data_IF_002684699640
#
_entry.id   IF_002684699640
#
_cell.length_a   1.000
_cell.length_b   1.000
_cell.length_c   1.000
_cell.angle_alpha   90.00
_cell.angle_beta   90.00
_cell.angle_gamma   90.00
#
_symmetry.space_group_name_H-M   'P 1'
#
loop_
_entity.id
_entity.type
_entity.pdbx_description
1 polymer ?
#
# COMPACT_ATOMS: atom_id res chain seq x y z
N UNK A 1 -12.23 3.33 -4.92
CA UNK A 1 -11.72 2.03 -5.23
C UNK A 1 -10.12 1.92 -5.16
N UNK A 2 -9.42 1.13 -4.95
CA UNK A 2 -8.09 1.45 -4.57
C UNK A 2 -7.23 1.15 -6.03
N UNK A 3 -6.60 2.31 -6.45
CA UNK A 3 -5.71 1.86 -7.60
C UNK A 3 -4.81 0.85 -7.36
N UNK A 4 -4.66 -0.41 -8.54
CA UNK A 4 -3.82 -1.56 -8.33
C UNK A 4 -2.71 -0.98 -8.67
N UNK A 5 -1.70 0.10 -8.59
CA UNK A 5 -0.54 0.82 -9.17
C UNK A 5 -0.16 0.86 -7.60
N UNK A 6 -0.89 1.95 -6.71
CA UNK A 6 -0.84 1.84 -5.45
C UNK A 6 -0.54 1.19 -4.62
N UNK A 7 -1.55 -0.40 -4.63
CA UNK A 7 -1.38 -1.39 -3.68
C UNK A 7 0.09 -2.20 -4.06
N UNK A 8 0.60 -2.05 -5.65
CA UNK A 8 1.71 -3.01 -6.27
C UNK A 8 3.04 -1.90 -5.64
N UNK A 9 3.09 -0.59 -5.41
CA UNK A 9 3.89 0.22 -4.82
C UNK A 9 3.83 0.16 -3.39
N UNK A 10 2.97 -0.01 -2.61
CA UNK A 10 3.06 -0.73 -1.10
C UNK A 10 3.54 -2.00 -0.89
N UNK A 11 3.11 -2.94 -1.95
CA UNK A 11 3.84 -4.09 -1.79
C UNK A 11 5.42 -4.15 -2.04
N UNK A 12 5.70 -3.55 -3.51
CA UNK A 12 7.24 -3.69 -3.41
C UNK A 12 7.68 -2.65 -2.42
N UNK A 13 7.52 -2.15 -1.70
CA UNK A 13 8.40 -1.05 -0.80
C UNK A 13 8.40 -1.62 0.66
N UNK A 14 7.88 -3.02 0.67
CA UNK A 14 7.58 -3.78 2.05
C UNK A 14 8.39 -4.85 1.47
N UNK A 15 8.64 -5.18 0.05
CA UNK A 15 9.72 -5.96 0.21
C UNK A 15 11.56 -5.92 -0.19
N UNK A 16 11.44 -4.70 -0.25
CA UNK A 16 13.07 -4.04 -0.11
C UNK A 16 13.70 -4.63 1.42
N UNK A 17 13.09 -4.49 2.46
CA UNK A 17 13.31 -4.94 3.72
C UNK A 17 13.47 -6.28 4.35
N UNK A 18 13.12 -6.57 2.76
CA UNK A 18 13.21 -8.40 3.05
C UNK A 18 14.43 -8.75 2.58
N UNK A 19 15.51 -8.90 3.58
CA UNK A 19 17.05 -9.22 3.64
C UNK A 19 17.20 -10.43 2.71
N UNK A 20 16.34 -11.40 2.35
CA UNK A 20 15.82 -12.03 1.56
C UNK A 20 16.66 -11.97 0.09
N UNK A 21 15.88 -10.55 -0.55
CA UNK A 21 16.32 -10.06 -2.25
C UNK A 21 17.66 -9.94 -2.40
N UNK A 22 18.61 -9.26 -1.41
CA UNK A 22 20.08 -8.60 -1.08
C UNK A 22 20.81 -9.82 -1.15
N UNK A 23 20.32 -10.87 -0.67
CA UNK A 23 21.57 -12.40 -0.26
C UNK A 23 21.54 -13.28 -1.21
N UNK A 24 20.50 -13.69 -2.26
CA UNK A 24 20.55 -14.33 -3.20
C UNK A 24 20.62 -13.72 -4.48
N UNK A 25 21.02 -14.73 -5.54
CA UNK A 25 21.38 -14.78 -6.84
C UNK A 25 20.15 -14.32 -7.34
N UNK A 26 19.05 -13.75 -7.07
CA UNK A 26 17.59 -13.41 -7.35
C UNK A 26 17.19 -11.80 -7.25
N UNK A 27 18.78 -11.19 -7.28
CA UNK A 27 18.34 -9.98 -7.36
C UNK A 27 17.56 -9.38 -8.35
N UNK A 28 16.59 -8.04 -7.44
CA UNK A 28 15.77 -7.62 -8.67
C UNK A 28 17.01 -6.52 -9.14
N UNK A 29 16.38 -6.06 -11.12
CA UNK A 29 17.12 -4.88 -11.54
C UNK A 29 17.64 -3.77 -10.91
N UNK A 30 18.77 -3.64 -10.94
CA UNK A 30 19.17 -1.90 -10.84
C UNK A 30 18.44 -0.99 -11.09
N UNK A 31 17.55 -1.00 -11.75
CA UNK A 31 16.21 -0.57 -12.54
C UNK A 31 15.33 -0.07 -11.24
N UNK A 32 14.51 -1.74 -11.42
CA UNK A 32 13.48 -1.53 -10.07
C UNK A 32 14.49 -0.96 -8.90
N UNK A 33 15.43 -1.43 -8.30
CA UNK A 33 15.66 -1.13 -7.19
C UNK A 33 15.83 0.55 -6.89
N UNK A 34 16.35 1.28 -8.00
CA UNK A 34 16.34 2.71 -8.39
C UNK A 34 14.99 2.96 -8.08
N UNK A 35 14.15 3.08 -8.64
CA UNK A 35 12.82 3.09 -8.85
C UNK A 35 11.94 2.97 -7.55
N UNK A 36 11.81 1.98 -6.96
CA UNK A 36 11.64 2.07 -5.11
C UNK A 36 12.68 2.38 -4.13
N UNK A 37 13.84 2.80 -4.24
CA UNK A 37 14.05 3.90 -3.46
C UNK A 37 13.58 5.02 -3.88
N UNK A 38 13.05 5.66 -4.90
CA UNK A 38 12.54 7.05 -5.63
C UNK A 38 11.33 7.35 -4.96
N UNK A 39 10.40 6.07 -4.91
CA UNK A 39 9.26 6.20 -3.89
C UNK A 39 9.14 6.03 -2.67
N UNK A 40 10.28 5.36 -1.68
CA UNK A 40 10.19 5.43 -0.66
C UNK A 40 10.63 6.77 -0.34
N UNK A 41 11.87 7.23 -0.91
CA UNK A 41 12.08 8.71 -0.75
C UNK A 41 11.43 9.62 -0.84
N UNK A 42 10.71 9.61 -2.06
CA UNK A 42 9.38 10.40 -1.69
C UNK A 42 8.03 10.57 -0.89
N UNK A 43 7.83 9.04 -0.64
CA UNK A 43 6.83 8.89 -0.11
C UNK A 43 7.13 9.35 1.52
N UNK A 44 8.72 9.26 2.01
CA UNK A 44 9.37 9.43 3.32
C UNK A 44 9.21 10.87 3.60
N UNK A 45 8.87 12.19 2.31
CA UNK A 45 8.95 13.58 2.34
C UNK A 45 7.63 13.90 2.60
N UNK A 46 6.50 13.33 2.28
CA UNK A 46 5.18 13.65 2.28
C UNK A 46 4.32 12.80 3.22
N UNK A 47 4.82 11.45 3.84
CA UNK A 47 3.81 10.59 5.04
C UNK A 47 4.99 9.76 5.10
N UNK A 48 6.13 10.42 6.01
CA UNK A 48 7.02 9.74 6.95
C UNK A 48 6.52 8.63 7.50
N UNK A 49 5.16 8.71 8.23
CA UNK A 49 5.03 7.53 9.19
C UNK A 49 4.73 6.46 8.36
N UNK A 50 4.33 6.46 7.36
CA UNK A 50 3.92 5.12 6.08
C UNK A 50 4.44 4.70 5.57
N UNK A 51 5.83 5.48 5.32
CA UNK A 51 6.97 5.30 4.46
C UNK A 51 8.08 4.12 5.87
N UNK A 52 8.40 4.78 6.95
CA UNK A 52 8.47 3.94 8.13
C UNK A 52 8.03 2.96 8.72
N UNK A 53 6.40 2.46 8.33
CA UNK A 53 5.59 1.64 8.46
C UNK A 53 6.06 0.37 7.23
N UNK A 54 6.10 1.07 6.14
CA UNK A 54 6.48 -0.11 4.98
C UNK A 54 8.22 -0.33 5.43
N UNK A 55 8.77 -0.03 5.63
CA UNK A 55 9.97 -0.81 6.62
C UNK A 55 10.18 -1.58 7.11
N UNK A 56 9.13 -0.85 7.82
CA UNK A 56 9.12 -1.74 9.27
C UNK A 56 8.37 -3.28 9.31
N UNK A 57 7.37 -3.28 8.07
CA UNK A 57 6.43 -4.74 7.68
C UNK A 57 7.06 -5.79 7.75
N UNK A 58 8.29 -6.15 7.40
CA UNK A 58 9.01 -7.61 7.39
C UNK A 58 8.77 -8.11 8.87
N UNK A 59 8.97 -7.19 10.24
CA UNK A 59 8.67 -7.43 11.65
C UNK A 59 7.65 -7.06 12.44
N UNK A 60 6.90 -5.82 11.65
CA UNK A 60 5.24 -5.22 12.42
C UNK A 60 4.34 -5.50 11.20
N UNK A 61 3.12 -6.57 11.70
CA UNK A 61 1.86 -6.61 10.26
C UNK A 61 1.42 -5.27 9.88
N UNK A 62 1.65 -5.19 8.58
CA UNK A 62 1.30 -4.14 8.06
C UNK A 62 -0.55 -4.23 7.74
N UNK A 63 -0.91 -3.00 8.13
CA UNK A 63 -2.40 -2.83 7.78
C UNK A 63 -2.40 -1.92 5.94
N UNK A 64 -1.81 -3.46 5.07
CA UNK A 64 -1.86 -2.65 3.61
C UNK A 64 -2.95 -2.22 3.26
N UNK A 65 -3.81 -2.27 4.02
CA UNK A 65 -5.61 -1.68 3.18
C UNK A 65 -5.23 0.33 3.54
N UNK A 66 -4.81 0.53 5.40
CA UNK A 66 -4.83 1.63 5.55
C UNK A 66 -3.58 2.18 4.63
N UNK A 67 -2.56 1.52 4.56
CA UNK A 67 -1.49 2.54 3.60
C UNK A 67 -1.63 2.74 2.18
N UNK A 68 -2.26 1.60 1.73
CA UNK A 68 -2.86 2.01 0.26
C UNK A 68 -3.48 3.56 0.32
N UNK A 69 -4.58 3.27 1.11
CA UNK A 69 -5.17 4.59 1.32
C UNK A 69 -4.44 5.99 1.52
N UNK A 70 -4.00 5.48 2.49
CA UNK A 70 -3.09 7.16 2.90
C UNK A 70 -2.22 7.44 1.60
N UNK A 71 -1.60 6.54 1.15
CA UNK A 71 -1.05 6.98 0.33
C UNK A 71 -1.18 7.17 -1.13
N UNK A 72 -2.68 7.07 -1.44
CA UNK A 72 -3.70 7.22 -2.57
C UNK A 72 -3.54 8.61 -2.27
N UNK A 73 -4.09 8.91 -0.99
CA UNK A 73 -4.62 10.21 -1.01
C UNK A 73 -3.79 11.41 -0.69
N UNK A 74 -2.04 10.99 -0.45
CA UNK A 74 -1.37 11.95 -0.48
C UNK A 74 -0.58 12.08 -1.95
N UNK A 75 -0.98 11.18 -2.97
CA UNK A 75 -0.43 11.34 -4.05
C UNK A 75 -1.36 11.49 -5.08
N UNK A 76 -2.60 11.87 -4.86
CA UNK A 76 -3.35 13.11 -5.48
C UNK A 76 -2.79 14.10 -5.58
N UNK A 77 -2.40 14.67 -4.19
CA UNK A 77 -1.95 16.32 -4.70
C UNK A 77 -0.11 15.90 -4.55
N UNK A 78 0.40 14.96 -5.03
CA UNK A 78 1.84 15.31 -4.95
C UNK A 78 2.48 14.38 -6.37
N UNK A 79 2.32 15.48 -7.24
CA UNK A 79 2.56 14.80 -9.15
C UNK A 79 4.08 13.85 -8.98
N UNK A 80 5.16 14.30 -8.05
CA UNK A 80 6.34 13.67 -8.10
C UNK A 80 5.72 12.06 -7.32
N UNK A 81 5.25 11.74 -6.36
CA UNK A 81 4.89 10.64 -5.62
C UNK A 81 4.11 10.22 -6.60
N UNK A 82 2.97 10.76 -7.32
CA UNK A 82 1.88 9.64 -8.28
C UNK A 82 3.30 9.15 -9.62
N UNK A 83 4.00 9.97 -10.15
CA UNK A 83 4.65 9.43 -10.65
C UNK A 83 5.66 8.36 -10.60
N UNK A 84 6.26 8.89 -9.48
CA UNK A 84 7.12 7.25 -8.98
C UNK A 84 6.40 6.43 -8.66
N UNK A 85 4.81 6.14 -8.06
CA UNK A 85 4.15 4.95 -8.32
C UNK A 85 4.15 4.56 -9.58
N UNK A 86 3.98 4.90 -10.46
CA UNK A 86 2.97 5.01 -11.76
C UNK A 86 5.24 3.99 -12.40
N UNK A 87 5.89 4.88 -12.44
CA UNK A 87 7.22 4.43 -12.75
C UNK A 87 7.70 3.25 -11.93
N UNK A 88 7.68 3.04 -10.52
CA UNK A 88 7.74 1.72 -10.20
C UNK A 88 6.88 0.91 -10.90
N UNK A 89 5.62 1.27 -10.70
CA UNK A 89 5.07 -0.59 -11.02
C UNK A 89 5.04 -0.48 -12.32
N UNK A 90 5.42 0.30 -13.96
CA UNK A 90 6.45 0.06 -14.65
C UNK A 90 7.59 -1.19 -14.30
N UNK A 91 8.49 -0.46 -13.59
CA UNK A 91 9.64 -1.17 -13.64
C UNK A 91 9.45 -2.90 -12.79
N UNK A 92 8.24 -3.35 -11.82
CA UNK A 92 7.73 -3.97 -11.17
C UNK A 92 6.95 -5.22 -12.69
N UNK A 93 6.41 -4.54 -13.42
CA UNK A 93 5.67 -5.45 -14.55
C UNK A 93 7.04 -5.57 -15.65
N UNK A 94 8.05 -4.95 -15.70
CA UNK A 94 9.60 -5.54 -16.56
C UNK A 94 10.18 -6.07 -15.90
N UNK A 95 10.16 -6.46 -14.75
CA UNK A 95 10.58 -7.71 -14.38
C UNK A 95 10.85 -9.07 -13.78
N UNK A 96 10.97 -9.70 -14.76
CA UNK A 96 11.13 -11.19 -14.91
C UNK A 96 11.49 -12.13 -13.13
N UNK A 97 11.55 -11.49 -12.43
CA UNK A 97 12.02 -12.49 -10.96
C UNK A 97 11.05 -13.05 -10.41
N UNK A 98 10.78 -14.58 -10.53
CA UNK A 98 9.91 -15.13 -9.96
C UNK A 98 9.62 -14.95 -8.92
N UNK A 99 10.51 -14.79 -7.87
CA UNK A 99 10.66 -14.72 -6.35
C UNK A 99 9.77 -13.15 -5.98
N UNK A 100 9.70 -11.99 -6.76
CA UNK A 100 9.36 -11.00 -6.49
C UNK A 100 7.75 -11.01 -6.56
N UNK A 101 7.62 -11.50 -7.94
CA UNK A 101 6.30 -12.30 -8.41
C UNK A 101 5.72 -12.75 -7.42
N UNK A 102 6.07 -13.85 -6.69
CA UNK A 102 5.71 -14.66 -5.74
C UNK A 102 4.91 -14.06 -4.28
N UNK A 103 6.00 -12.73 -4.18
CA UNK A 103 6.02 -12.18 -2.66
C UNK A 103 4.94 -11.27 -2.89
N UNK A 104 4.95 -10.35 -4.51
CA UNK A 104 3.38 -10.10 -5.04
C UNK A 104 2.39 -10.01 -4.61
N UNK A 105 1.84 -11.41 -5.07
CA UNK A 105 0.70 -12.38 -5.30
C UNK A 105 0.78 -12.58 -3.57
N UNK A 106 1.34 -12.71 -2.48
CA UNK A 106 1.06 -12.52 -1.39
C UNK A 106 0.55 -11.62 -0.62
N UNK A 107 1.08 -10.49 -1.09
CA UNK A 107 0.74 -9.35 -0.28
C UNK A 107 -0.26 -9.03 -1.24
N UNK A 108 -0.94 -9.31 -2.56
CA UNK A 108 -2.24 -9.32 -3.42
C UNK A 108 -3.47 -9.74 -2.20
N UNK A 109 -2.75 -11.09 -2.29
CA UNK A 109 -3.84 -12.14 -1.54
C UNK A 109 -4.36 -11.52 -0.20
N UNK A 110 -3.22 -10.81 0.97
CA UNK A 110 -3.19 -10.32 2.35
C UNK A 110 -3.92 -9.05 2.17
N UNK A 111 -3.96 -8.39 1.19
CA UNK A 111 -4.86 -7.18 0.58
C UNK A 111 -6.14 -7.79 0.64
N UNK A 112 -6.18 -8.71 -0.25
CA UNK A 112 -7.42 -8.92 -0.50
C UNK A 112 -8.30 -9.23 0.68
N UNK A 113 -7.40 -9.70 1.52
CA UNK A 113 -8.35 -10.61 2.93
C UNK A 113 -8.60 -9.61 3.97
N UNK A 114 -7.87 -8.73 3.23
CA UNK A 114 -8.22 -7.06 4.74
C UNK A 114 -9.00 -5.94 3.61
N UNK A 115 -9.45 -6.01 2.54
CA UNK A 115 -10.63 -5.72 2.02
C UNK A 115 -12.06 -5.53 2.24
N UNK A 116 -12.45 -6.47 3.39
CA UNK A 116 -13.84 -6.21 4.22
C UNK A 116 -13.87 -5.16 4.68
N UNK A 117 -12.23 -4.56 5.64
CA UNK A 117 -12.41 -3.51 6.50
C UNK A 117 -12.74 -2.08 5.48
N UNK A 118 -11.82 -1.96 4.53
CA UNK A 118 -12.00 -0.75 3.59
C UNK A 118 -13.21 -0.52 2.78
N UNK A 119 -14.17 -1.64 2.47
CA UNK A 119 -15.58 -1.61 2.46
C UNK A 119 -16.40 -0.99 3.64
N UNK A 120 -15.91 -2.05 4.39
CA UNK A 120 -16.83 -1.05 5.67
C UNK A 120 -16.03 0.06 6.49
N UNK A 121 -14.73 0.72 6.02
CA UNK A 121 -14.65 2.18 6.42
C UNK A 121 -15.23 2.73 5.46
N UNK A 122 -15.04 2.65 4.14
CA UNK A 122 -15.97 3.70 3.14
C UNK A 122 -17.22 3.53 3.68
N UNK A 123 -18.07 2.31 4.03
CA UNK A 123 -19.35 2.72 4.68
C UNK A 123 -19.46 3.29 5.66
N UNK A 124 -18.58 3.01 6.96
CA UNK A 124 -18.81 3.69 7.74
C UNK A 124 -18.30 5.69 7.78
N UNK A 125 -17.65 5.84 6.99
CA UNK A 125 -17.25 6.60 6.35
C UNK A 125 -18.38 7.55 5.76
N UNK A 126 -19.32 6.79 4.84
CA UNK A 126 -20.81 7.27 4.50
C UNK A 126 -21.60 7.04 5.56
N UNK A 127 -21.90 6.30 6.45
CA UNK A 127 -22.52 6.70 7.99
C UNK A 127 -22.17 7.82 8.69
N UNK A 128 -20.79 8.02 9.37
CA UNK A 128 -20.31 9.32 9.61
C UNK A 128 -20.72 10.37 9.19
N UNK A 129 -20.61 10.60 7.75
CA UNK A 129 -21.83 11.51 6.87
C UNK A 129 -22.93 11.80 7.05
N UNK A 130 -23.39 10.93 7.09
CA UNK A 130 -25.07 10.58 7.40
C UNK A 130 -25.21 11.50 8.36
N UNK A 131 -24.46 11.17 9.53
CA UNK A 131 -25.08 12.19 10.92
C UNK A 131 -24.54 13.23 11.57
N UNK A 132 -23.29 13.34 10.43
CA UNK A 132 -22.54 14.61 10.37
C UNK A 132 -23.93 16.11 9.63
N UNK A 133 -24.60 15.12 9.00
CA UNK A 133 -25.80 16.06 8.23
C UNK A 133 -27.40 15.86 8.74
N UNK A 134 -27.61 15.41 10.00
CA UNK A 134 -28.43 15.74 10.76
C UNK A 134 -29.36 14.44 10.39
N UNK A 135 -28.85 13.01 9.86
CA UNK A 135 -29.65 11.84 9.81
C UNK A 135 -29.30 11.27 10.92
N UNK A 136 -30.52 10.44 11.99
CA UNK A 136 -30.70 10.05 13.15
C UNK A 136 -30.30 8.42 12.79
N UNK A 137 -29.56 7.66 12.85
CA UNK A 137 -29.25 6.56 12.54
C UNK A 137 -29.41 5.31 14.52
N UNK A 138 -30.87 5.08 14.26
CA UNK A 138 -31.32 4.09 15.20
C UNK A 138 -29.99 2.61 15.30
N UNK A 139 -28.91 2.96 16.33
CA UNK A 139 -28.33 1.89 16.93
C UNK A 139 -29.34 0.87 17.55
N UNK A 140 -29.68 -0.31 16.71
CA UNK A 140 -29.87 -1.65 17.75
C UNK A 140 -29.21 -2.37 18.02
N UNK A 141 -28.94 -2.05 19.47
CA UNK A 141 -27.66 -2.84 20.07
C UNK A 141 -27.76 -4.49 19.74
N UNK A 142 -26.51 -4.79 19.24
CA UNK A 142 -26.18 -5.78 19.22
C UNK A 142 -26.17 -6.60 20.37
N UNK A 143 -27.03 -7.58 20.78
CA UNK A 143 -26.57 -8.47 21.85
C UNK A 143 -25.32 -9.12 21.70
N UNK A 144 -24.71 -9.36 23.17
CA UNK A 144 -23.16 -9.98 23.26
C UNK A 144 -23.04 -11.38 23.41
#
# INVERSE_FOLDING_TARGET
MIEPLTATAIAVGTVITQKTLEKTEDKVSDLLSEKISQFITNLTKIAPKTATALELAPEHPLDYGQAVLEVETVAKNDEELAKSINELAKAVEAEPNLKLQEILKEIKDTLASQQPTIQNIGKLAEKIAVVAQGGTTNINTINL
#
